data_IF_652957917781
#
_entry.id   IF_652957917781
#
_cell.length_a   1.000
_cell.length_b   1.000
_cell.length_c   1.000
_cell.angle_alpha   90.00
_cell.angle_beta   90.00
_cell.angle_gamma   90.00
#
_symmetry.space_group_name_H-M   'P 1'
#
loop_
_entity.id
_entity.type
_entity.pdbx_description
1 polymer ?
#
# COMPACT_ATOMS: atom_id res chain seq x y z
N UNK A 1 -14.97 -0.99 29.54
CA UNK A 1 -14.96 -2.54 29.22
C UNK A 1 -15.87 -2.21 27.80
N UNK A 2 -15.40 -3.11 27.33
CA UNK A 2 -16.51 -3.22 25.57
C UNK A 2 -16.90 -4.69 25.12
N UNK A 3 -17.81 -5.23 24.43
CA UNK A 3 -18.24 -6.43 24.27
C UNK A 3 -17.77 -6.89 23.20
N UNK A 4 -17.52 -8.62 23.13
CA UNK A 4 -17.35 -9.01 21.71
C UNK A 4 -18.76 -10.07 21.29
N UNK A 5 -19.26 -9.69 19.94
CA UNK A 5 -20.31 -10.35 19.97
C UNK A 5 -19.61 -11.25 18.42
N UNK A 6 -20.41 -12.90 18.26
CA UNK A 6 -20.42 -13.55 16.64
C UNK A 6 -20.31 -12.11 15.71
N UNK A 7 -19.47 -12.40 14.28
CA UNK A 7 -19.19 -12.21 13.48
C UNK A 7 -20.57 -12.14 12.74
N UNK A 8 -21.01 -10.78 11.94
CA UNK A 8 -21.98 -11.24 10.61
C UNK A 8 -21.51 -12.27 9.72
N UNK A 9 -22.79 -12.14 9.12
CA UNK A 9 -22.88 -13.14 8.12
C UNK A 9 -21.81 -13.46 7.09
N UNK A 10 -21.59 -11.80 6.53
CA UNK A 10 -20.55 -12.27 5.84
C UNK A 10 -18.99 -11.76 6.18
N UNK A 11 -18.62 -11.85 7.51
CA UNK A 11 -17.68 -11.88 8.33
C UNK A 11 -17.04 -12.82 8.35
N UNK A 12 -15.82 -13.34 7.40
CA UNK A 12 -15.55 -14.36 7.73
C UNK A 12 -14.53 -14.43 8.58
N UNK A 13 -13.65 -13.78 8.94
CA UNK A 13 -12.11 -13.46 9.26
C UNK A 13 -11.17 -13.43 8.50
N UNK A 14 -9.96 -13.43 9.09
CA UNK A 14 -8.47 -13.60 8.57
C UNK A 14 -8.54 -14.74 7.70
N UNK A 15 -8.06 -14.55 6.39
CA UNK A 15 -7.62 -15.90 5.63
C UNK A 15 -6.58 -16.70 6.29
N UNK A 16 -5.94 -17.58 6.27
CA UNK A 16 -5.26 -18.87 7.07
C UNK A 16 -5.00 -19.85 5.42
N UNK A 17 -3.88 -20.41 6.04
CA UNK A 17 -3.04 -21.79 5.51
C UNK A 17 -4.28 -23.04 5.57
N UNK A 18 -4.99 -23.38 5.03
CA UNK A 18 -5.18 -24.62 5.05
C UNK A 18 -4.64 -25.94 4.91
N UNK A 19 -4.45 -26.50 5.53
CA UNK A 19 -3.83 -28.07 5.48
C UNK A 19 -2.20 -28.04 5.12
N UNK A 20 -2.70 -27.49 4.02
CA UNK A 20 -1.01 -27.59 3.07
C UNK A 20 -0.82 -26.68 2.10
N UNK A 21 -2.35 -26.79 0.91
CA UNK A 21 -1.65 -26.27 -0.25
C UNK A 21 -3.01 -25.44 -0.48
N UNK A 22 -4.03 -25.12 0.05
CA UNK A 22 -5.00 -24.34 0.37
C UNK A 22 -5.15 -23.03 1.35
N UNK A 23 -6.25 -22.30 0.94
CA UNK A 23 -6.66 -21.57 1.86
C UNK A 23 -8.05 -21.37 2.43
N UNK A 24 -8.24 -20.85 3.89
CA UNK A 24 -9.54 -20.57 4.37
C UNK A 24 -9.63 -19.48 4.99
N UNK A 25 -10.79 -19.41 5.47
CA UNK A 25 -11.50 -18.08 5.99
C UNK A 25 -11.42 -18.59 7.48
N UNK A 26 -11.54 -17.79 8.65
CA UNK A 26 -11.37 -18.04 9.76
C UNK A 26 -12.38 -18.73 10.30
N UNK A 27 -13.44 -18.49 9.98
CA UNK A 27 -14.81 -19.69 10.01
C UNK A 27 -15.14 -20.71 9.29
N UNK A 28 -13.94 -21.23 8.26
CA UNK A 28 -13.67 -22.52 8.02
C UNK A 28 -14.37 -21.71 5.98
N UNK A 29 -14.97 -20.63 5.30
CA UNK A 29 -15.34 -20.85 4.31
C UNK A 29 -14.08 -20.69 3.27
N UNK A 30 -13.62 -21.90 2.52
CA UNK A 30 -12.73 -21.43 1.23
C UNK A 30 -12.21 -20.42 0.55
N UNK A 31 -10.99 -20.39 0.85
CA UNK A 31 -11.03 -18.75 0.18
C UNK A 31 -9.24 -19.20 -1.24
N UNK A 32 -9.98 -18.93 -2.65
CA UNK A 32 -9.19 -19.10 -3.63
C UNK A 32 -8.77 -17.81 -3.92
N UNK A 33 -7.52 -17.25 -4.30
CA UNK A 33 -7.16 -16.19 -4.05
C UNK A 33 -6.93 -15.65 -5.54
N UNK A 34 -7.46 -15.05 -6.34
CA UNK A 34 -7.58 -14.66 -7.89
C UNK A 34 -7.10 -12.99 -7.89
N UNK A 35 -6.17 -12.70 -8.15
CA UNK A 35 -5.45 -11.99 -7.74
C UNK A 35 -5.27 -10.89 -8.99
N UNK A 36 -5.43 -9.81 -8.60
CA UNK A 36 -4.52 -8.66 -9.72
C UNK A 36 -3.45 -7.92 -9.32
N UNK A 37 -3.21 -6.57 -9.93
CA UNK A 37 -1.89 -5.92 -9.75
C UNK A 37 -1.96 -4.35 -9.76
N UNK A 38 -1.69 -2.99 -9.01
CA UNK A 38 -1.79 -2.14 -9.10
C UNK A 38 -1.23 -1.53 -8.10
N UNK A 39 -0.09 -1.48 -8.48
CA UNK A 39 1.07 -1.11 -7.26
C UNK A 39 1.06 0.13 -6.65
N UNK A 40 0.39 0.78 -6.99
CA UNK A 40 0.36 2.90 -6.14
C UNK A 40 -0.92 3.43 -6.48
N UNK A 41 -2.34 2.62 -6.45
CA UNK A 41 -3.70 3.29 -6.93
C UNK A 41 -4.39 4.16 -5.68
N UNK A 42 -3.76 3.49 -4.54
CA UNK A 42 -4.30 4.44 -3.21
C UNK A 42 -3.59 5.58 -3.45
N UNK A 43 -2.59 6.11 -3.80
CA UNK A 43 -1.53 6.85 -3.55
C UNK A 43 -2.15 8.15 -5.04
N UNK A 44 -3.03 8.11 -6.15
CA UNK A 44 -3.36 8.33 -7.02
C UNK A 44 -4.77 9.55 -6.73
N UNK A 45 -4.74 10.10 -7.60
CA UNK A 45 -6.33 11.43 -6.74
C UNK A 45 -7.40 10.30 -6.39
N UNK A 46 -8.09 11.47 -5.92
CA UNK A 46 -9.27 10.45 -5.66
C UNK A 46 -10.66 10.19 -6.40
N UNK A 47 -10.22 10.93 -8.29
CA UNK A 47 -11.30 10.30 -8.75
C UNK A 47 -10.27 9.13 -9.60
N UNK A 48 -9.05 8.87 -9.61
CA UNK A 48 -8.49 7.42 -9.97
C UNK A 48 -8.58 6.33 -8.99
N UNK A 49 -9.04 7.17 -7.56
CA UNK A 49 -8.83 5.71 -6.20
C UNK A 49 -10.54 5.20 -6.50
N UNK A 50 -11.62 6.14 -6.77
CA UNK A 50 -12.90 6.11 -6.93
C UNK A 50 -12.79 4.78 -8.48
N UNK A 51 -12.57 5.38 -9.27
CA UNK A 51 -12.47 4.19 -10.53
C UNK A 51 -11.72 3.06 -9.97
N UNK A 52 -10.91 3.06 -9.49
CA UNK A 52 -10.39 1.78 -9.16
C UNK A 52 -11.16 0.92 -8.29
N UNK A 53 -11.58 1.36 -7.15
CA UNK A 53 -12.82 0.99 -6.21
C UNK A 53 -13.72 0.22 -7.45
N UNK A 54 -13.99 0.97 -8.28
CA UNK A 54 -15.44 0.40 -9.22
C UNK A 54 -15.51 -0.16 -10.05
N UNK A 55 -13.83 0.01 -10.63
CA UNK A 55 -13.42 -1.16 -11.99
C UNK A 55 -13.12 -2.74 -11.13
N UNK A 56 -12.62 -2.37 -9.75
CA UNK A 56 -12.48 -3.98 -8.74
C UNK A 56 -14.04 -4.69 -8.26
N UNK A 57 -14.63 -3.60 -8.32
CA UNK A 57 -16.22 -3.77 -7.80
C UNK A 57 -16.81 -4.91 -9.05
N UNK A 58 -16.65 -4.62 -9.97
CA UNK A 58 -17.25 -5.54 -10.98
C UNK A 58 -15.56 -6.02 -11.71
N UNK A 59 -15.30 -6.69 -11.09
CA UNK A 59 -14.02 -7.57 -11.51
C UNK A 59 -14.17 -8.48 -10.97
N UNK A 60 -13.39 -9.95 -11.44
CA UNK A 60 -13.24 -11.13 -10.46
C UNK A 60 -11.95 -11.01 -9.35
N UNK A 61 -11.62 -10.30 -9.41
CA UNK A 61 -10.44 -10.10 -8.05
C UNK A 61 -10.72 -10.20 -7.29
N UNK A 62 -10.41 -10.95 -5.81
CA UNK A 62 -10.52 -11.23 -4.85
C UNK A 62 -9.32 -10.58 -4.08
N UNK A 63 -7.86 -10.13 -4.59
CA UNK A 63 -6.92 -10.13 -4.13
C UNK A 63 -6.02 -8.62 -4.75
N UNK A 64 -6.06 -7.75 -4.53
CA UNK A 64 -5.05 -6.73 -5.26
C UNK A 64 -3.51 -6.64 -4.75
N UNK A 65 -2.53 -6.53 -4.99
CA UNK A 65 -1.34 -6.27 -4.42
C UNK A 65 -1.04 -4.66 -4.74
N UNK A 66 -0.26 -4.18 -3.57
CA UNK A 66 -0.50 -2.61 -3.65
C UNK A 66 0.60 -2.36 -2.25
N UNK A 67 1.73 -1.26 -2.57
CA UNK A 67 2.66 -0.32 -2.12
C UNK A 67 2.45 0.40 -0.90
N UNK A 68 2.80 0.74 -0.05
CA UNK A 68 2.46 1.56 1.28
C UNK A 68 3.44 2.57 0.82
N UNK A 69 4.89 2.58 -0.12
CA UNK A 69 5.49 3.61 -0.50
C UNK A 69 5.42 3.95 -1.47
N UNK A 70 5.25 4.86 -2.27
CA UNK A 70 4.90 5.46 -3.67
C UNK A 70 6.33 4.91 -4.43
N UNK A 71 5.76 5.22 -5.78
CA UNK A 71 6.63 4.31 -6.84
C UNK A 71 7.03 4.94 -7.94
N UNK A 72 8.38 5.29 -7.97
CA UNK A 72 9.16 5.91 -9.13
C UNK A 72 9.45 4.85 -9.89
N UNK A 73 9.06 4.97 -11.21
CA UNK A 73 9.18 4.29 -12.54
C UNK A 73 8.99 5.01 -13.80
N UNK A 74 9.19 4.21 -14.74
CA UNK A 74 8.78 4.32 -15.92
C UNK A 74 6.29 4.34 -16.20
N UNK A 75 6.22 5.20 -16.47
CA UNK A 75 4.96 5.66 -16.79
C UNK A 75 4.34 5.63 -15.48
N UNK A 76 4.89 6.14 -14.20
CA UNK A 76 4.63 6.39 -13.13
C UNK A 76 5.49 7.90 -12.31
N UNK A 77 6.07 8.69 -12.83
CA UNK A 77 6.93 9.80 -12.52
C UNK A 77 6.33 10.93 -11.94
N UNK A 78 4.31 10.46 -11.87
CA UNK A 78 3.98 12.09 -11.12
C UNK A 78 4.24 11.74 -9.75
N UNK A 79 3.87 12.82 -8.64
CA UNK A 79 4.17 12.66 -7.27
C UNK A 79 3.00 11.97 -7.06
N UNK A 80 3.13 11.30 -5.51
CA UNK A 80 2.16 10.82 -4.61
C UNK A 80 1.18 12.08 -4.09
N UNK A 81 0.03 11.81 -3.57
CA UNK A 81 -0.60 12.67 -2.88
C UNK A 81 0.14 12.39 -1.62
N UNK A 82 0.61 11.75 -1.51
CA UNK A 82 0.97 12.10 0.58
C UNK A 82 2.77 11.11 0.56
N UNK A 83 3.57 11.75 1.68
CA UNK A 83 4.95 10.73 1.81
C UNK A 83 4.23 9.86 3.38
N UNK A 84 5.45 8.59 3.43
CA UNK A 84 5.22 8.75 4.75
C UNK A 84 5.90 9.06 5.71
N UNK A 85 6.65 9.82 5.21
CA UNK A 85 7.35 10.85 6.66
C UNK A 85 7.28 12.37 6.80
N UNK A 86 7.51 12.87 7.68
CA UNK A 86 8.09 14.37 7.70
C UNK A 86 9.02 14.91 6.86
N UNK A 87 9.05 16.05 6.02
CA UNK A 87 10.19 16.26 5.28
C UNK A 87 9.77 16.56 3.64
N UNK A 88 10.89 16.96 3.14
CA UNK A 88 10.55 17.20 1.80
C UNK A 88 11.29 16.22 0.56
N UNK A 89 10.32 15.91 -0.52
CA UNK A 89 11.20 15.10 -1.57
C UNK A 89 11.88 16.31 -2.28
N UNK A 90 12.67 15.42 -2.88
CA UNK A 90 13.60 15.22 -4.22
C UNK A 90 12.37 16.63 -5.38
N UNK A 91 12.40 17.43 -6.02
CA UNK A 91 11.86 18.21 -6.86
C UNK A 91 11.18 17.44 -7.93
N UNK A 92 10.08 17.06 -8.27
CA UNK A 92 10.02 16.21 -9.38
C UNK A 92 9.05 17.07 -10.62
N UNK A 93 9.56 18.33 -10.02
CA UNK A 93 8.55 19.22 -11.45
C UNK A 93 9.29 18.90 -13.05
N UNK A 94 10.73 18.41 -12.74
CA UNK A 94 11.96 18.47 -13.89
C UNK A 94 11.54 16.88 -14.44
N UNK A 95 10.94 16.03 -14.03
CA UNK A 95 10.80 14.49 -13.90
C UNK A 95 10.59 14.24 -14.94
N UNK A 96 10.57 13.61 -16.09
CA UNK A 96 9.69 13.02 -17.41
C UNK A 96 10.48 11.54 -17.31
N UNK A 97 9.02 10.93 -18.20
CA UNK A 97 9.45 9.61 -18.73
C UNK A 97 10.91 9.28 -19.00
N UNK A 98 11.28 10.50 -20.39
CA UNK A 98 12.81 10.39 -20.79
C UNK A 98 13.87 10.12 -19.56
N UNK A 99 13.57 10.75 -18.56
CA UNK A 99 14.57 11.36 -17.43
C UNK A 99 14.30 10.28 -15.95
N UNK A 100 13.49 9.53 -15.91
CA UNK A 100 12.90 9.23 -14.47
C UNK A 100 14.32 8.32 -13.66
N UNK A 101 14.89 7.74 -15.14
CA UNK A 101 15.96 6.23 -14.53
C UNK A 101 17.48 7.09 -13.86
N UNK A 102 17.32 8.58 -14.17
CA UNK A 102 18.37 9.53 -13.45
C UNK A 102 18.14 10.09 -11.70
N UNK A 103 17.23 10.06 -11.69
CA UNK A 103 16.54 10.66 -10.42
C UNK A 103 16.36 9.06 -9.14
N UNK A 104 17.03 8.87 -8.41
CA UNK A 104 17.48 8.03 -7.27
C UNK A 104 17.61 8.26 -6.40
N UNK A 105 17.69 7.08 -5.03
CA UNK A 105 17.16 7.69 -3.84
C UNK A 105 18.26 8.51 -2.89
N UNK A 106 19.19 8.72 -3.46
CA UNK A 106 20.29 9.97 -3.08
C UNK A 106 20.02 11.25 -3.61
N UNK A 107 19.09 11.41 -4.41
CA UNK A 107 18.77 13.00 -5.36
C UNK A 107 18.84 13.83 -4.55
N UNK A 108 19.45 14.86 -4.87
CA UNK A 108 19.21 16.26 -4.30
C UNK A 108 18.02 16.57 -3.86
N UNK A 109 17.51 16.94 -2.37
CA UNK A 109 16.45 17.57 -2.20
C UNK A 109 15.67 16.43 -1.41
N UNK A 110 15.85 15.42 -1.07
CA UNK A 110 15.33 14.31 -0.30
C UNK A 110 15.54 14.77 1.11
N UNK A 111 14.79 15.43 1.84
CA UNK A 111 15.39 15.78 3.49
C UNK A 111 14.44 15.11 4.32
N UNK A 112 14.26 14.10 4.75
CA UNK A 112 13.14 13.03 5.84
C UNK A 112 13.89 13.04 6.60
N UNK A 113 12.72 13.10 7.94
CA UNK A 113 12.89 12.82 9.12
C UNK A 113 12.19 11.42 9.38
N UNK A 114 12.98 10.60 8.74
CA UNK A 114 12.78 8.56 9.40
C UNK A 114 12.21 8.58 10.80
N UNK A 115 12.56 9.47 11.73
CA UNK A 115 11.85 8.83 13.00
C UNK A 115 10.82 9.63 13.00
N UNK A 116 10.23 10.56 12.23
CA UNK A 116 9.31 10.74 12.01
C UNK A 116 7.67 10.34 11.00
N UNK A 117 6.95 9.75 11.24
CA UNK A 117 5.74 9.52 10.44
C UNK A 117 5.03 10.47 10.02
N UNK A 118 4.28 10.14 9.14
CA UNK A 118 3.26 11.45 8.74
C UNK A 118 1.97 10.29 8.47
N UNK A 119 1.79 10.60 9.78
CA UNK A 119 0.10 9.85 10.12
C UNK A 119 -1.25 9.59 9.06
N UNK A 120 -1.02 10.88 8.26
CA UNK A 120 -2.08 11.34 7.03
C UNK A 120 -1.73 10.01 6.04
N UNK A 121 -0.27 10.26 5.92
CA UNK A 121 -0.50 9.15 4.86
C UNK A 121 -0.79 7.66 5.19
N UNK A 122 -0.61 7.18 6.23
CA UNK A 122 -1.33 6.27 6.64
C UNK A 122 -2.15 5.54 7.05
N UNK A 123 -3.53 6.58 7.01
CA UNK A 123 -4.47 7.08 7.62
C UNK A 123 -5.50 6.59 6.35
N UNK A 124 -4.46 7.47 5.12
CA UNK A 124 -5.31 7.10 3.96
C UNK A 124 -5.22 5.29 3.64
N UNK A 125 -4.00 4.70 4.10
CA UNK A 125 -3.93 3.41 3.53
C UNK A 125 -5.03 2.64 4.46
N UNK A 126 -5.26 3.26 5.43
CA UNK A 126 -6.14 2.80 6.04
C UNK A 126 -7.67 2.68 5.69
N UNK A 127 -8.04 3.90 4.91
CA UNK A 127 -9.10 3.68 4.12
C UNK A 127 -9.20 3.15 3.40
N UNK A 128 -8.03 2.86 2.42
CA UNK A 128 -8.39 1.92 1.27
C UNK A 128 -8.34 0.74 1.73
N UNK A 129 -7.43 -0.04 2.57
CA UNK A 129 -7.78 -1.14 2.91
C UNK A 129 -9.20 -1.32 3.54
N UNK A 130 -10.05 -0.61 4.36
CA UNK A 130 -10.95 -0.84 4.49
C UNK A 130 -12.40 -0.60 3.21
N UNK A 131 -11.81 0.19 2.18
CA UNK A 131 -12.96 -0.47 1.37
C UNK A 131 -12.43 -1.37 -0.14
N UNK A 132 -11.58 -1.73 0.63
CA UNK A 132 -11.13 -3.49 -0.15
C UNK A 132 -11.69 -4.18 0.28
N UNK A 133 -11.74 -4.12 1.87
CA UNK A 133 -12.63 -5.01 2.56
C UNK A 133 -14.20 -5.20 2.49
N UNK A 134 -15.07 -3.89 2.70
CA UNK A 134 -15.84 -3.68 2.03
C UNK A 134 -16.26 -4.50 0.43
N UNK A 135 -15.52 -4.61 -0.01
CA UNK A 135 -15.87 -5.55 -1.67
C UNK A 135 -15.60 -6.78 -1.03
N UNK A 136 -15.00 -7.08 0.05
CA UNK A 136 -14.45 -8.32 -0.23
C UNK A 136 -13.19 -9.28 -0.72
N UNK A 137 -12.13 -7.60 -0.82
CA UNK A 137 -11.18 -8.27 -1.81
C UNK A 137 -9.91 -8.03 -0.47
N UNK A 138 -8.97 -9.08 -0.62
CA UNK A 138 -7.73 -8.68 0.42
C UNK A 138 -6.96 -8.20 -0.02
N UNK A 139 -6.31 -7.17 1.04
CA UNK A 139 -4.77 -6.60 0.31
C UNK A 139 -3.74 -7.03 0.53
N UNK A 140 -2.56 -7.33 -0.73
CA UNK A 140 -1.58 -7.67 -0.86
C UNK A 140 -0.58 -6.80 -0.34
N UNK A 141 -0.40 -6.13 0.85
CA UNK A 141 0.41 -5.22 1.21
C UNK A 141 2.21 -5.29 0.52
N UNK A 142 2.63 -4.33 -0.14
CA UNK A 142 4.09 -4.71 -0.14
C UNK A 142 4.52 -3.63 0.59
N UNK A 143 5.26 -3.84 1.50
CA UNK A 143 5.95 -2.61 2.84
C UNK A 143 7.35 -2.37 2.02
N UNK A 144 8.26 -3.02 1.08
CA UNK A 144 9.37 -2.84 0.89
C UNK A 144 9.34 -2.95 -0.96
N UNK A 145 10.05 -2.23 -1.50
CA UNK A 145 10.41 -2.06 -3.00
C UNK A 145 11.34 -1.27 -3.41
N UNK A 146 11.82 -1.64 -4.80
CA UNK A 146 13.00 -0.59 -5.28
C UNK A 146 12.88 0.45 -6.06
N UNK A 147 11.81 0.51 -6.34
CA UNK A 147 11.07 1.32 -6.99
C UNK A 147 11.08 3.06 -6.46
N UNK A 148 11.67 3.57 -6.49
CA UNK A 148 12.07 4.46 -5.65
C UNK A 148 13.14 5.78 -5.61
N UNK A 149 12.60 7.01 -5.66
CA UNK A 149 13.57 7.95 -5.71
C UNK A 149 13.88 8.95 -5.20
N UNK A 150 13.16 8.56 -4.05
CA UNK A 150 13.07 9.33 -2.42
C UNK A 150 13.88 8.78 -0.97
N UNK A 151 14.60 7.92 -1.30
CA UNK A 151 15.68 7.58 -0.15
C UNK A 151 14.41 6.08 0.98
N UNK A 152 13.63 6.04 0.88
CA UNK A 152 12.40 5.12 1.35
C UNK A 152 13.23 3.37 1.10
N UNK A 153 13.79 3.16 -0.28
CA UNK A 153 14.61 1.88 -0.28
C UNK A 153 15.60 1.76 0.26
N UNK A 154 16.65 3.13 0.95
CA UNK A 154 17.94 2.66 1.57
C UNK A 154 17.78 3.33 2.75
N UNK A 155 16.92 3.41 3.60
CA UNK A 155 16.86 3.26 4.88
C UNK A 155 17.75 2.24 5.71
N UNK A 156 17.86 2.51 6.61
CA UNK A 156 19.08 2.23 7.74
C UNK A 156 18.20 1.04 8.14
N UNK A 157 18.80 -0.31 8.73
CA UNK A 157 18.05 -1.33 9.67
C UNK A 157 17.32 -0.98 10.45
N UNK A 158 17.73 0.20 10.96
CA UNK A 158 16.71 0.87 12.30
C UNK A 158 15.82 1.08 11.99
N UNK A 159 15.74 2.30 11.11
CA UNK A 159 14.85 2.77 10.24
C UNK A 159 13.50 2.05 9.68
N UNK A 160 13.82 1.20 9.13
CA UNK A 160 13.33 -0.20 8.59
C UNK A 160 12.83 -1.05 9.63
N UNK A 161 13.39 -1.02 10.57
CA UNK A 161 12.61 -2.04 12.25
C UNK A 161 11.69 -1.02 12.63
N UNK A 162 11.59 0.46 12.95
CA UNK A 162 11.02 1.57 12.99
C UNK A 162 9.47 1.57 12.60
N UNK A 163 9.71 1.41 10.96
CA UNK A 163 8.66 1.66 9.97
C UNK A 163 7.77 0.44 9.99
N UNK A 164 8.88 -1.31 10.21
CA UNK A 164 7.70 -2.34 10.19
C UNK A 164 7.13 -2.37 11.66
N UNK A 165 7.57 -2.08 12.78
CA UNK A 165 6.85 -2.00 14.08
C UNK A 165 5.73 -0.97 14.34
N UNK A 166 5.95 0.36 13.60
CA UNK A 166 4.50 1.26 13.36
C UNK A 166 3.75 0.62 12.48
N UNK A 167 4.09 -0.05 11.13
CA UNK A 167 3.21 -0.30 9.90
C UNK A 167 2.46 -1.62 10.74
N UNK A 168 2.85 -2.41 11.70
CA UNK A 168 2.24 -3.34 11.98
C UNK A 168 1.42 -3.16 13.54
N UNK A 169 1.37 -2.34 14.12
CA UNK A 169 0.94 -1.97 15.04
C UNK A 169 -0.50 -1.40 15.33
#
# INVERSE_FOLDING_TARGET
TFSVTPPSENNHGCVKVNNKYHFQYSDGTPYYPVGTTCYVWNLQSDDLIAQTLETLKNSPFNKIRFCIFPKSYCYNSREPRSYPYEGTPVDGSAITEDNVWGYTPDSKGNNWDFERFNPKHFQHIEYCITELQKLGIEADIILFHPYDRWGFSTMTPEQNELYLKYTAA
#
